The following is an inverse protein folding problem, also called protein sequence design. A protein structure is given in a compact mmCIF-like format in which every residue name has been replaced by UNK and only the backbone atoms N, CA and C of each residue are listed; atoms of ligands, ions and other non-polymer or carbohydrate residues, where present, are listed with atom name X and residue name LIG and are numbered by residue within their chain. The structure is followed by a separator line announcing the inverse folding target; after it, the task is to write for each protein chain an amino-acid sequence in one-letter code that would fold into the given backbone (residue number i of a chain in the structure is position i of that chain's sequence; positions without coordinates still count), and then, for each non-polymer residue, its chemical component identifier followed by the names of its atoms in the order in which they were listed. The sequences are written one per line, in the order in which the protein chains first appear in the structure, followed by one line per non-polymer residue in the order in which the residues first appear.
data_IF_504352414639
#
_entry.id   IF_504352414639
#
_cell.length_a   1.000
_cell.length_b   1.000
_cell.length_c   1.000
_cell.angle_alpha   90.00
_cell.angle_beta   90.00
_cell.angle_gamma   90.00
#
_symmetry.space_group_name_H-M   'P 1'
#
loop_
_entity.id
_entity.type
_entity.pdbx_description
1 polymer ?
#
# COMPACT_ATOMS: atom_id res chain seq x y z
N UNK A 1 -16.73 17.34 -7.49
CA UNK A 1 -16.21 16.86 -8.81
C UNK A 1 -16.52 15.25 -8.53
N UNK A 2 -17.23 14.46 -9.27
CA UNK A 2 -17.43 12.94 -8.77
C UNK A 2 -16.51 12.02 -10.28
N UNK A 3 -15.51 11.83 -9.63
CA UNK A 3 -14.41 11.13 -10.57
C UNK A 3 -14.96 10.12 -10.95
N UNK A 4 -15.18 9.93 -12.47
CA UNK A 4 -16.17 8.36 -13.35
C UNK A 4 -15.01 7.34 -12.63
N UNK A 5 -14.95 6.55 -12.19
CA UNK A 5 -15.00 5.11 -11.99
C UNK A 5 -14.30 4.86 -13.49
N UNK A 6 -12.57 4.58 -13.39
CA UNK A 6 -12.31 3.99 -14.47
C UNK A 6 -12.75 2.53 -14.79
N UNK A 7 -12.76 1.90 -16.25
CA UNK A 7 -13.18 0.85 -16.20
C UNK A 7 -11.79 -0.09 -15.89
N UNK A 8 -12.29 -1.13 -15.54
CA UNK A 8 -11.49 -2.09 -14.65
C UNK A 8 -10.67 -2.87 -16.02
N UNK A 9 -11.01 -3.19 -16.88
CA UNK A 9 -9.68 -3.57 -17.76
C UNK A 9 -8.35 -2.73 -17.85
N UNK A 10 -8.69 -0.94 -18.04
CA UNK A 10 -7.94 -0.28 -18.68
C UNK A 10 -7.57 -0.13 -16.98
N UNK A 11 -7.33 -0.25 -15.54
CA UNK A 11 -7.16 -0.05 -14.80
C UNK A 11 -6.02 -1.57 -14.42
N UNK A 12 -6.13 -2.60 -14.83
CA UNK A 12 -5.36 -3.99 -15.17
C UNK A 12 -4.27 -4.09 -15.92
N UNK A 13 -4.58 -3.13 -17.27
CA UNK A 13 -3.67 -2.85 -18.37
C UNK A 13 -2.40 -1.61 -17.92
N UNK A 14 -3.31 -0.49 -16.81
CA UNK A 14 -2.07 0.39 -16.63
C UNK A 14 -1.09 0.07 -15.71
N UNK A 15 -1.55 -1.09 -14.50
CA UNK A 15 -0.63 -1.65 -13.68
C UNK A 15 0.46 -2.61 -14.19
N UNK A 16 -0.25 -3.37 -15.14
CA UNK A 16 1.07 -4.07 -15.76
C UNK A 16 1.46 -3.77 -16.43
N UNK A 17 1.36 -2.23 -17.76
CA UNK A 17 2.51 -1.53 -18.16
C UNK A 17 2.93 -0.63 -17.78
N UNK A 18 2.63 0.49 -16.67
CA UNK A 18 3.38 1.07 -16.30
C UNK A 18 3.75 1.17 -14.80
N UNK A 19 3.09 0.19 -14.42
CA UNK A 19 3.31 -0.39 -12.67
C UNK A 19 2.86 0.22 -11.55
N UNK A 20 2.10 1.54 -12.32
CA UNK A 20 1.37 2.06 -11.32
C UNK A 20 0.08 3.00 -11.86
N UNK A 21 -0.52 4.08 -10.94
CA UNK A 21 -2.13 4.84 -11.60
C UNK A 21 -2.13 5.44 -10.29
N UNK A 22 -2.17 6.84 -10.39
CA UNK A 22 -1.88 8.11 -9.04
C UNK A 22 -3.76 8.35 -9.58
N UNK A 23 -4.18 8.76 -8.53
CA UNK A 23 -5.90 9.14 -8.49
C UNK A 23 -5.62 10.14 -7.22
N UNK A 24 -5.90 11.65 -7.77
CA UNK A 24 -6.07 12.58 -7.08
C UNK A 24 -7.56 12.58 -6.46
N UNK A 25 -7.51 12.37 -5.27
CA UNK A 25 -9.10 12.14 -4.06
C UNK A 25 -8.68 12.79 -2.97
N UNK A 26 -9.47 13.90 -2.87
CA UNK A 26 -9.08 14.82 -1.61
C UNK A 26 -10.13 13.97 -0.27
N UNK A 27 -10.72 13.41 -0.30
CA UNK A 27 -11.69 12.53 0.62
C UNK A 27 -10.38 11.56 1.14
N UNK A 28 -9.74 11.07 0.80
CA UNK A 28 -8.63 9.93 1.01
C UNK A 28 -7.87 11.15 1.71
N UNK A 29 -7.64 12.03 1.30
CA UNK A 29 -6.29 12.78 2.07
C UNK A 29 -7.43 13.50 3.26
N UNK A 30 -8.13 13.47 3.78
CA UNK A 30 -8.85 14.17 4.18
C UNK A 30 -8.79 13.20 5.60
N UNK A 31 -9.68 11.73 5.25
CA UNK A 31 -9.29 10.53 5.65
C UNK A 31 -8.12 10.03 6.59
N UNK A 32 -6.60 10.37 5.63
CA UNK A 32 -5.39 10.29 6.54
C UNK A 32 -5.39 11.46 7.30
N UNK A 33 -5.91 12.45 7.20
CA UNK A 33 -5.12 13.55 8.10
C UNK A 33 -5.95 13.21 9.14
N UNK A 34 -7.53 12.46 9.47
CA UNK A 34 -8.71 12.60 10.56
C UNK A 34 -7.94 11.00 11.38
N UNK A 35 -7.50 10.41 10.69
CA UNK A 35 -6.88 9.50 11.07
C UNK A 35 -5.41 9.38 11.72
N UNK A 36 -4.80 10.48 11.32
CA UNK A 36 -3.46 11.02 11.98
C UNK A 36 -3.98 11.57 13.34
N UNK A 37 -4.82 12.74 13.35
CA UNK A 37 -5.56 13.41 14.62
C UNK A 37 -5.84 12.37 15.41
N UNK A 38 -5.96 11.20 14.95
CA UNK A 38 -6.17 10.25 16.37
C UNK A 38 -5.32 9.49 16.83
N UNK A 39 -3.88 10.28 16.09
CA UNK A 39 -2.63 9.01 16.05
C UNK A 39 -2.59 7.55 15.61
N UNK A 40 -2.90 7.05 14.27
CA UNK A 40 -3.44 6.21 13.50
C UNK A 40 -3.30 4.95 14.33
N UNK A 41 -4.31 4.95 15.04
CA UNK A 41 -4.75 3.92 15.95
C UNK A 41 -5.44 2.48 14.98
N UNK A 42 -3.88 1.89 14.07
CA UNK A 42 -4.38 0.80 13.42
C UNK A 42 -5.01 -0.63 14.04
N UNK A 43 -4.98 -0.74 15.26
CA UNK A 43 -5.80 -1.99 15.63
C UNK A 43 -6.57 -1.96 16.51
N UNK A 44 -7.83 -1.08 16.05
CA UNK A 44 -8.70 -0.30 16.35
C UNK A 44 -9.85 -0.41 15.65
N UNK A 45 -10.71 0.12 16.19
CA UNK A 45 -12.05 0.28 15.66
C UNK A 45 -12.12 1.02 14.27
N UNK A 46 -11.48 2.00 14.86
CA UNK A 46 -11.02 3.14 13.65
C UNK A 46 -9.81 2.69 12.55
N UNK A 47 -9.07 2.03 13.13
CA UNK A 47 -8.25 1.01 12.02
C UNK A 47 -8.92 0.45 10.87
N UNK A 48 -10.11 -0.47 11.47
CA UNK A 48 -10.41 -1.34 10.56
C UNK A 48 -11.80 -0.72 9.42
N UNK A 49 -12.02 0.65 10.44
CA UNK A 49 -12.90 1.45 9.59
C UNK A 49 -12.42 2.13 8.71
N UNK A 50 -11.04 2.70 8.75
CA UNK A 50 -10.07 3.13 7.29
C UNK A 50 -9.72 1.61 6.44
N UNK A 51 -9.58 0.76 7.25
CA UNK A 51 -9.89 -0.38 5.80
C UNK A 51 -11.01 -0.89 5.07
N UNK A 52 -12.36 -0.95 5.94
CA UNK A 52 -13.11 -1.24 5.04
C UNK A 52 -13.43 -0.07 4.28
N UNK A 53 -13.41 1.39 4.46
CA UNK A 53 -13.38 2.53 3.23
C UNK A 53 -12.82 2.06 2.19
N UNK A 54 -10.98 1.33 2.73
CA UNK A 54 -10.33 0.94 1.37
C UNK A 54 -10.82 0.02 0.47
N UNK A 55 -11.75 -1.24 1.10
CA UNK A 55 -12.39 -1.77 0.49
C UNK A 55 -13.96 -1.11 0.39
N UNK A 56 -14.01 -0.41 0.12
CA UNK A 56 -15.46 0.19 -0.41
C UNK A 56 -14.77 1.11 -1.57
N UNK A 57 -13.60 1.14 -2.02
CA UNK A 57 -13.11 2.34 -2.98
C UNK A 57 -13.23 0.96 -4.18
N UNK A 58 -13.66 1.36 -5.07
CA UNK A 58 -14.18 0.73 -6.58
C UNK A 58 -12.63 0.91 -7.22
N UNK A 59 -12.01 1.64 -7.20
CA UNK A 59 -10.70 1.92 -7.63
C UNK A 59 -9.37 0.61 -7.22
N UNK A 60 -9.58 0.74 -5.77
CA UNK A 60 -9.09 -0.14 -4.83
C UNK A 60 -9.30 -1.51 -5.19
N UNK A 61 -10.51 -2.30 -5.37
CA UNK A 61 -11.22 -3.15 -5.30
C UNK A 61 -11.02 -3.77 -6.91
N UNK A 62 -11.50 -2.69 -7.91
CA UNK A 62 -11.27 -3.45 -9.35
C UNK A 62 -9.61 -3.70 -9.85
N UNK A 63 -8.90 -2.84 -9.39
CA UNK A 63 -7.77 -3.18 -9.62
C UNK A 63 -7.01 -4.66 -8.64
N UNK A 64 -7.32 -5.01 -7.55
CA UNK A 64 -6.94 -5.93 -6.65
C UNK A 64 -7.65 -7.40 -7.39
N UNK A 65 -8.92 -7.55 -7.56
CA UNK A 65 -9.58 -8.27 -8.19
C UNK A 65 -9.82 -8.39 -9.71
N UNK A 66 -8.66 -7.74 -10.19
CA UNK A 66 -8.61 -7.92 -11.90
C UNK A 66 -7.41 -8.62 -11.56
N UNK A 67 -6.31 -8.50 -10.46
CA UNK A 67 -4.98 -8.75 -10.92
C UNK A 67 -4.88 -10.24 -10.12
N UNK A 68 -5.83 -10.37 -8.72
CA UNK A 68 -5.49 -11.63 -8.38
C UNK A 68 -6.56 -12.13 -8.79
N UNK A 69 -6.76 -13.66 -8.67
CA UNK A 69 -7.89 -14.52 -8.41
C UNK A 69 -8.48 -14.34 -7.09
N UNK A 70 -7.32 -14.77 -6.29
CA UNK A 70 -8.01 -14.80 -4.66
C UNK A 70 -6.63 -13.97 -4.02
N UNK A 71 -6.82 -13.08 -2.92
CA UNK A 71 -5.79 -12.30 -2.12
C UNK A 71 -5.65 -12.07 -1.24
N UNK A 72 -5.06 -11.66 -0.06
CA UNK A 72 -5.60 -11.01 0.84
C UNK A 72 -4.82 -9.77 1.61
N UNK A 73 -5.09 -8.66 2.47
CA UNK A 73 -4.69 -7.58 2.93
C UNK A 73 -4.07 -7.93 4.26
N UNK A 74 -2.43 -7.78 3.69
CA UNK A 74 -1.66 -8.01 4.56
C UNK A 74 -0.96 -6.95 5.20
N UNK A 75 -0.56 -5.83 4.93
CA UNK A 75 -0.10 -4.61 5.14
C UNK A 75 -0.73 -3.63 5.64
N UNK A 76 -0.75 -3.21 6.47
CA UNK A 76 -1.54 -1.34 7.00
C UNK A 76 -0.61 -0.87 7.86
N UNK A 77 0.35 0.23 7.63
CA UNK A 77 1.12 0.83 7.89
C UNK A 77 1.36 2.30 7.99
N UNK A 78 1.77 3.23 8.57
CA UNK A 78 2.50 4.79 8.12
C UNK A 78 3.27 5.24 8.02
N UNK A 79 3.81 6.04 6.92
CA UNK A 79 4.74 6.19 6.36
C UNK A 79 4.54 7.83 5.99
N UNK A 80 6.37 8.40 6.50
CA UNK A 80 6.42 9.65 6.51
C UNK A 80 7.35 9.90 5.01
N UNK A 81 8.52 11.23 5.80
CA UNK A 81 9.46 11.32 4.50
C UNK A 81 10.54 10.44 4.85
N UNK A 82 11.45 9.18 3.76
CA UNK A 82 12.44 9.00 3.85
C UNK A 82 13.19 9.21 2.48
N UNK A 83 14.15 10.37 2.25
CA UNK A 83 14.01 11.13 1.16
C UNK A 83 15.75 10.83 0.61
N UNK A 84 16.21 9.43 1.53
CA UNK A 84 17.71 9.18 0.77
C UNK A 84 17.28 7.47 0.39
N UNK A 85 16.47 6.98 0.56
CA UNK A 85 15.50 5.59 -0.19
C UNK A 85 14.29 5.38 -1.07
N UNK A 86 14.47 4.72 -1.90
CA UNK A 86 13.39 3.83 -2.63
C UNK A 86 12.99 3.03 -2.20
N UNK A 87 11.71 2.63 -2.06
CA UNK A 87 11.25 1.63 -1.22
C UNK A 87 10.14 0.94 -1.97
N UNK A 88 10.14 -0.53 -2.05
CA UNK A 88 9.02 -1.29 -2.26
C UNK A 88 8.99 -2.89 -1.94
N UNK A 89 7.97 -3.18 -1.50
CA UNK A 89 7.52 -4.53 -0.95
C UNK A 89 8.16 -5.87 -1.26
N UNK A 90 8.58 -5.36 -3.04
CA UNK A 90 9.26 -6.70 -3.53
C UNK A 90 10.08 -6.65 -4.37
N UNK A 91 11.27 -7.54 -4.98
CA UNK A 91 11.90 -7.59 -5.72
C UNK A 91 11.31 -7.92 -7.00
N UNK A 92 11.33 -7.99 -8.16
CA UNK A 92 11.02 -8.86 -9.29
C UNK A 92 12.14 -9.92 -9.50
N UNK A 93 11.42 -11.23 -8.63
CA UNK A 93 11.81 -12.70 -8.74
C UNK A 93 11.32 -13.11 -10.15
N UNK A 94 9.91 -12.72 -9.93
CA UNK A 94 9.19 -13.53 -10.97
C UNK A 94 8.67 -12.29 -11.67
N UNK A 95 7.91 -12.92 -13.29
CA UNK A 95 7.10 -11.84 -13.76
C UNK A 95 5.56 -11.79 -13.29
N UNK A 96 4.93 -12.32 -12.28
CA UNK A 96 4.08 -12.44 -11.78
C UNK A 96 3.71 -11.20 -10.97
N UNK A 97 2.64 -10.56 -10.84
CA UNK A 97 2.42 -9.64 -9.95
C UNK A 97 1.88 -10.58 -8.72
N UNK A 98 2.56 -10.14 -7.62
CA UNK A 98 2.24 -10.96 -6.53
C UNK A 98 1.74 -9.64 -5.29
N UNK A 99 2.22 -8.71 -5.28
CA UNK A 99 1.72 -7.60 -4.39
C UNK A 99 1.13 -6.26 -5.06
N UNK A 100 -0.09 -6.27 -4.74
CA UNK A 100 -0.79 -4.42 -5.16
C UNK A 100 -0.60 -3.70 -3.75
N UNK A 101 -0.03 -2.47 -3.95
CA UNK A 101 0.41 -1.27 -2.86
C UNK A 101 -0.56 -0.61 -2.51
N UNK A 102 -1.38 0.21 -2.18
CA UNK A 102 -2.21 1.41 -2.36
C UNK A 102 -1.86 2.38 -0.98
N UNK A 103 -0.99 3.18 -1.80
CA UNK A 103 -0.87 4.50 -0.85
C UNK A 103 -1.56 5.46 -0.73
N UNK A 104 -2.30 5.72 0.25
CA UNK A 104 -3.58 6.51 0.85
C UNK A 104 -2.19 7.52 1.01
N UNK A 105 -2.69 8.70 0.14
CA UNK A 105 -1.82 10.03 0.63
C UNK A 105 -2.63 11.12 1.15
N UNK A 106 -2.17 11.64 2.30
CA UNK A 106 -2.58 12.80 3.30
C UNK A 106 -2.41 13.98 2.26
N UNK A 107 -2.92 14.93 2.91
CA UNK A 107 -2.77 16.48 2.41
C UNK A 107 -1.31 16.91 1.98
N UNK A 108 -0.86 17.71 1.27
CA UNK A 108 0.70 18.22 0.71
C UNK A 108 1.48 17.53 0.48
N UNK A 109 0.96 15.71 0.07
CA UNK A 109 2.18 14.46 0.00
C UNK A 109 2.63 14.94 -1.24
N UNK A 110 4.18 14.88 -1.71
CA UNK A 110 4.89 14.66 -2.31
C UNK A 110 5.43 12.97 -3.17
N UNK A 111 5.44 12.89 -4.19
CA UNK A 111 6.06 11.56 -4.11
C UNK A 111 6.90 11.33 -5.08
N UNK A 112 8.33 10.42 -5.12
CA UNK A 112 8.75 10.04 -6.03
C UNK A 112 7.98 8.79 -6.81
N UNK A 113 7.74 8.80 -8.01
CA UNK A 113 7.76 7.70 -8.51
C UNK A 113 8.87 6.71 -9.75
N UNK A 114 9.48 5.51 -9.36
CA UNK A 114 10.41 5.48 -10.13
C UNK A 114 9.89 4.48 -11.05
N UNK A 115 9.44 5.44 -12.50
CA UNK A 115 8.93 4.18 -13.60
C UNK A 115 9.82 3.46 -14.62
N UNK A 116 9.19 2.30 -14.72
CA UNK A 116 10.08 0.70 -15.01
C UNK A 116 10.56 0.32 -13.99
N UNK A 117 10.65 0.37 -12.72
CA UNK A 117 11.10 -0.40 -11.55
C UNK A 117 11.09 -0.92 -11.55
N UNK A 118 9.57 -1.50 -11.55
CA UNK A 118 8.93 -2.63 -11.50
C UNK A 118 9.28 -3.67 -12.60
N UNK A 119 10.49 -3.21 -13.60
CA UNK A 119 10.81 -4.56 -14.56
C UNK A 119 11.66 -4.37 -14.51
N UNK A 120 13.03 -4.63 -13.21
CA UNK A 120 13.89 -5.01 -12.76
C UNK A 120 14.02 -5.59 -11.78
N UNK A 121 14.94 -6.57 -11.71
CA UNK A 121 15.49 -7.06 -10.16
C UNK A 121 16.66 -5.95 -9.67
N UNK A 122 16.15 -5.42 -8.69
CA UNK A 122 17.12 -4.26 -7.94
C UNK A 122 17.61 -4.83 -6.87
N UNK A 123 18.03 -5.87 -6.40
CA UNK A 123 18.68 -6.77 -4.83
C UNK A 123 18.39 -5.34 -3.86
N UNK A 124 17.22 -4.79 -4.01
CA UNK A 124 16.61 -4.09 -2.83
C UNK A 124 16.88 -5.18 -1.40
N UNK A 125 17.39 -4.48 -0.54
CA UNK A 125 16.86 -4.84 1.17
C UNK A 125 16.36 -4.43 1.80
N UNK A 126 16.39 -5.42 3.11
CA UNK A 126 15.50 -4.42 4.06
C UNK A 126 16.78 -3.51 5.10
N UNK A 127 15.92 -2.70 5.55
CA UNK A 127 17.05 -1.86 6.07
C UNK A 127 17.88 -2.49 7.36
N UNK A 128 19.40 -1.75 7.22
CA UNK A 128 20.38 -2.66 7.88
C UNK A 128 20.01 -2.52 9.48
N UNK A 129 19.05 -2.05 10.07
CA UNK A 129 18.55 -1.86 11.52
C UNK A 129 17.60 -2.87 11.54
N UNK A 130 17.20 -3.55 12.41
CA UNK A 130 16.00 -4.51 12.75
C UNK A 130 14.76 -3.62 13.33
N UNK A 131 15.44 -2.17 13.83
CA UNK A 131 14.59 -1.49 14.79
C UNK A 131 13.59 -0.47 13.90
N UNK A 132 15.01 -0.05 12.51
CA UNK A 132 14.39 0.47 11.14
C UNK A 132 13.55 -0.16 10.23
N UNK A 133 13.51 -1.71 10.56
CA UNK A 133 12.83 -2.69 9.41
C UNK A 133 11.16 -2.30 9.31
N UNK A 134 10.96 -1.68 7.88
CA UNK A 134 9.71 -1.08 7.90
C UNK A 134 8.76 -2.54 7.16
N UNK A 135 8.87 -3.10 6.89
CA UNK A 135 8.60 -4.40 5.83
C UNK A 135 8.62 -4.20 4.86
N UNK A 136 9.45 -3.24 4.41
CA UNK A 136 9.70 -3.09 2.63
C UNK A 136 10.87 -3.04 2.31
N UNK A 137 12.00 -3.12 1.05
CA UNK A 137 13.19 -3.21 0.43
C UNK A 137 13.36 -2.05 0.34
N UNK A 138 14.45 -1.13 0.66
CA UNK A 138 15.11 -0.57 0.17
C UNK A 138 16.61 -0.36 -0.51
N UNK A 139 16.35 0.60 -1.43
CA UNK A 139 17.62 0.95 -1.94
C UNK A 139 17.88 2.80 -2.37
N UNK A 140 19.27 2.78 -2.22
CA UNK A 140 19.69 4.78 -2.51
C UNK A 140 19.03 5.25 -3.79
N UNK A 141 18.22 5.83 -3.38
CA UNK A 141 18.13 6.80 -4.65
C UNK A 141 18.84 7.07 -5.68
N UNK A 142 20.30 7.36 -4.94
CA UNK A 142 21.23 7.50 -6.59
C UNK A 142 21.69 5.96 -7.01
N UNK A 143 20.84 5.11 -6.59
CA UNK A 143 21.67 3.72 -7.18
C UNK A 143 20.30 3.11 -7.79
N UNK A 144 19.11 3.73 -7.89
CA UNK A 144 17.81 3.31 -8.72
C UNK A 144 18.11 4.27 -9.41
N UNK A 145 18.33 4.98 -10.10
CA UNK A 145 18.42 6.39 -11.36
C UNK A 145 19.24 5.47 -12.41
N UNK A 146 19.22 4.86 -13.10
CA UNK A 146 19.90 4.04 -14.69
C UNK A 146 19.34 3.96 -15.48
N UNK A 147 19.64 3.74 -16.50
CA UNK A 147 19.10 3.26 -18.07
C UNK A 147 18.04 2.09 -17.88
N UNK A 148 16.91 2.74 -18.67
CA UNK A 148 15.48 2.38 -18.78
C UNK A 148 14.32 2.21 -17.00
N UNK A 149 14.98 2.81 -16.25
CA UNK A 149 14.56 3.50 -14.94
C UNK A 149 14.93 5.16 -15.03
N UNK A 150 13.59 5.83 -15.12
CA UNK A 150 13.28 7.14 -14.96
C UNK A 150 12.26 7.96 -13.85
N UNK A 151 12.15 8.86 -13.11
CA UNK A 151 12.05 9.70 -12.07
C UNK A 151 11.18 10.32 -12.03
N UNK A 152 9.66 10.01 -11.75
CA UNK A 152 8.75 11.53 -11.58
C UNK A 152 8.36 11.80 -10.31
N UNK A 153 8.47 13.42 -10.32
CA UNK A 153 7.73 13.68 -8.64
C UNK A 153 5.74 13.88 -8.84
N UNK A 154 5.45 13.12 -8.25
CA UNK A 154 3.93 13.65 -8.11
C UNK A 154 3.39 14.26 -7.01
N UNK A 155 2.34 15.26 -7.16
CA UNK A 155 2.22 16.07 -6.38
C UNK A 155 0.86 15.85 -6.23
N UNK A 156 0.40 15.79 -4.60
CA UNK A 156 -0.84 15.41 -4.41
C UNK A 156 -1.12 16.32 -3.24
N UNK A 157 -1.29 17.84 -3.63
CA UNK A 157 -2.08 18.76 -2.57
C UNK A 157 -2.77 18.93 -1.63
N UNK A 158 -3.70 18.05 -2.18
CA UNK A 158 -5.29 18.07 -1.37
C UNK A 158 -5.09 16.23 -0.64
N UNK A 159 -4.04 15.73 -1.22
CA UNK A 159 -4.04 13.81 -0.95
C UNK A 159 -4.44 13.12 -2.34
N UNK A 160 -4.54 11.78 -1.83
CA UNK A 160 -5.43 11.08 -2.68
C UNK A 160 -4.64 9.58 -3.03
N UNK A 161 -4.89 8.99 -4.21
CA UNK A 161 -4.46 7.36 -4.19
C UNK A 161 -3.32 7.24 -5.11
N UNK A 162 -1.93 6.48 -4.67
CA UNK A 162 -1.31 5.99 -5.32
C UNK A 162 -1.22 4.39 -5.45
N UNK A 163 -1.74 3.81 -6.52
CA UNK A 163 -1.94 2.48 -6.47
C UNK A 163 -0.78 1.81 -7.53
N UNK A 164 0.04 0.93 -6.88
CA UNK A 164 1.47 0.51 -8.08
C UNK A 164 1.20 -0.91 -7.45
N UNK A 165 2.33 -1.78 -8.51
CA UNK A 165 2.40 -2.97 -8.36
C UNK A 165 3.88 -2.97 -7.68
N UNK A 166 3.31 -4.08 -6.16
CA UNK A 166 4.67 -4.10 -5.51
C UNK A 166 5.65 -4.70 -5.79
N UNK A 167 6.19 -4.64 -6.65
CA UNK A 167 7.81 -4.02 -7.03
C UNK A 167 8.30 -2.75 -7.44
N UNK A 168 6.87 -1.88 -7.56
CA UNK A 168 7.49 -0.40 -7.82
C UNK A 168 8.05 0.23 -6.91
N UNK A 169 9.27 0.44 -7.14
CA UNK A 169 9.90 1.64 -5.95
C UNK A 169 9.13 3.22 -6.44
N UNK A 170 9.11 3.29 -4.88
CA UNK A 170 8.89 4.96 -4.45
C UNK A 170 9.74 5.48 -3.42
N UNK A 171 9.15 7.01 -3.73
CA UNK A 171 10.01 7.58 -2.28
C UNK A 171 8.74 9.04 -1.95
N UNK A 172 8.91 8.88 -0.60
CA UNK A 172 8.01 9.91 0.18
C UNK A 172 9.04 10.79 0.07
N UNK A 173 8.94 11.84 -0.42
CA UNK A 173 9.82 13.32 -0.03
C UNK A 173 9.01 14.37 0.74
N UNK A 174 7.61 14.12 0.79
CA UNK A 174 6.82 15.14 1.80
C UNK A 174 5.44 14.45 2.37
N UNK A 175 5.04 14.99 2.79
CA UNK A 175 3.35 14.55 3.51
C UNK A 175 3.88 13.06 4.90
N UNK A 176 2.20 12.38 4.54
CA UNK A 176 2.16 11.06 5.03
C UNK A 176 1.51 10.59 4.19
N UNK A 177 1.56 9.16 4.45
CA UNK A 177 1.38 8.23 3.81
C UNK A 177 0.24 7.31 4.43
N UNK A 178 -0.74 6.53 4.01
CA UNK A 178 -0.86 5.17 4.62
C UNK A 178 -1.13 4.38 3.77
N UNK A 179 -0.10 3.21 4.07
CA UNK A 179 -0.60 2.33 2.86
C UNK A 179 -0.91 0.67 3.35
N UNK A 180 -1.87 0.33 2.89
CA UNK A 180 -2.34 -0.90 2.33
C UNK A 180 -1.86 -2.00 1.15
N UNK A 181 -1.36 -2.75 1.79
CA UNK A 181 -0.72 -3.72 0.63
C UNK A 181 -1.75 -5.28 0.65
N UNK A 182 -1.73 -5.43 -0.48
CA UNK A 182 -2.97 -6.53 -0.83
C UNK A 182 -1.89 -7.83 -1.69
N UNK A 183 -1.73 -9.04 -1.17
CA UNK A 183 -1.06 -9.93 -1.74
C UNK A 183 -1.81 -11.26 -2.50
N UNK A 184 -1.20 -12.27 -3.35
CA UNK A 184 -1.86 -12.50 -3.67
C UNK A 184 -1.34 -14.40 -2.67
N UNK A 185 -2.44 -15.05 -2.82
CA UNK A 185 -2.18 -16.02 -1.72
C UNK A 185 -0.98 -16.99 -2.04
N UNK A 186 -0.39 -16.92 -2.95
CA UNK A 186 1.09 -17.79 -2.76
C UNK A 186 2.16 -16.74 -2.08
N UNK A 187 2.09 -15.35 -2.14
CA UNK A 187 3.08 -14.65 -1.61
C UNK A 187 2.08 -14.21 -0.12
N UNK A 188 1.27 -14.35 -0.14
CA UNK A 188 0.47 -14.28 1.28
C UNK A 188 0.91 -15.12 2.64
N UNK A 189 1.29 -16.44 2.19
CA UNK A 189 1.93 -17.33 3.10
C UNK A 189 3.25 -17.42 3.41
N UNK A 190 3.42 -16.13 2.98
CA UNK A 190 5.18 -16.11 3.79
C UNK A 190 5.15 -14.87 4.38
N UNK A 191 3.82 -14.06 4.46
CA UNK A 191 3.55 -13.01 5.52
C UNK A 191 2.80 -13.17 6.89
N UNK A 192 3.51 -12.50 7.62
CA UNK A 192 2.97 -12.86 9.07
C UNK A 192 1.61 -11.99 9.39
N UNK A 193 0.81 -12.86 9.75
CA UNK A 193 -0.18 -12.11 9.44
C UNK A 193 -0.99 -10.89 10.52
N UNK A 194 -1.31 -9.48 10.13
CA UNK A 194 -1.41 -8.57 11.44
C UNK A 194 -2.06 -9.41 12.38
N UNK A 195 -1.40 -8.75 13.67
CA UNK A 195 -2.10 -9.10 15.07
C UNK A 195 -2.67 -7.47 15.74
N UNK A 196 -4.20 -8.37 16.16
CA UNK A 196 -5.23 -7.70 16.04
C UNK A 196 -5.84 -7.69 17.90
N UNK A 197 -6.09 -7.02 18.53
CA UNK A 197 -6.88 -7.32 19.81
C UNK A 197 -7.89 -8.11 20.03
N UNK A 198 -8.04 -9.28 20.69
CA UNK A 198 -8.86 -10.31 21.10
C UNK A 198 -10.47 -9.58 21.47
N UNK A 199 -10.96 -9.01 20.63
CA UNK A 199 -12.69 -8.46 20.59
C UNK A 199 -13.79 -8.62 19.73
N UNK A 200 -14.57 -9.29 20.50
CA UNK A 200 -15.98 -10.08 19.64
C UNK A 200 -16.16 -8.65 18.61
N UNK A 201 -16.17 -7.36 18.84
CA UNK A 201 -16.32 -5.89 17.78
C UNK A 201 -14.97 -6.10 16.88
N UNK A 202 -14.23 -6.35 16.91
CA UNK A 202 -13.04 -6.28 15.88
C UNK A 202 -13.05 -7.40 15.12
N UNK A 203 -13.68 -8.16 15.52
CA UNK A 203 -13.68 -9.72 15.21
C UNK A 203 -14.80 -10.08 14.42
N UNK A 204 -16.15 -9.25 14.69
CA UNK A 204 -17.07 -8.88 13.68
C UNK A 204 -17.30 -7.75 12.78
N UNK A 205 -16.21 -6.82 12.95
CA UNK A 205 -15.91 -6.01 11.74
C UNK A 205 -15.00 -7.11 10.79
N UNK A 206 -13.99 -7.41 11.08
CA UNK A 206 -12.85 -8.39 10.00
C UNK A 206 -14.10 -9.71 9.28
N UNK A 207 -14.79 -9.81 9.86
CA UNK A 207 -15.59 -11.30 9.19
C UNK A 207 -16.69 -10.49 8.35
N UNK A 208 -17.30 -8.95 8.52
CA UNK A 208 -18.07 -8.01 7.44
C UNK A 208 -17.29 -7.56 6.21
N UNK A 209 -15.57 -7.89 6.46
CA UNK A 209 -14.70 -7.06 5.52
C UNK A 209 -14.10 -8.43 4.19
N UNK A 210 -14.42 -9.20 4.60
CA UNK A 210 -14.19 -10.51 4.10
C UNK A 210 -15.28 -10.59 2.78
N UNK A 211 -14.43 -10.48 1.53
CA UNK A 211 -15.12 -11.25 0.36
C UNK A 211 -15.14 -12.27 0.09
N UNK A 212 -15.26 -12.53 -1.16
CA UNK A 212 -14.89 -14.42 -1.97
C UNK A 212 -13.16 -13.88 -2.76
N UNK A 213 -13.39 -13.10 -3.34
CA UNK A 213 -11.58 -12.46 -3.55
C UNK A 213 -10.61 -12.32 -2.74
N UNK A 214 -11.16 -11.05 -1.48
CA UNK A 214 -10.38 -10.32 -0.81
C UNK A 214 -10.86 -10.86 0.95
N UNK A 215 -9.48 -11.46 1.55
CA UNK A 215 -9.53 -11.76 2.89
C UNK A 215 -8.74 -10.87 3.64
N UNK A 216 -9.06 -10.65 4.94
CA UNK A 216 -8.38 -9.95 5.90
C UNK A 216 -7.06 -11.09 6.70
N UNK A 217 -5.99 -10.74 5.84
CA UNK A 217 -5.02 -11.22 6.84
C UNK A 217 -4.52 -11.14 8.26
N UNK A 218 -5.57 -11.69 9.68
CA UNK A 218 -5.41 -10.80 10.94
C UNK A 218 -5.39 -12.29 11.39
N UNK A 219 -4.80 -11.94 12.51
CA UNK A 219 -4.49 -12.97 13.69
C UNK A 219 -5.03 -11.99 14.74
N UNK A 220 -5.98 -12.70 15.98
CA UNK A 220 -6.29 -12.31 16.90
C UNK A 220 -5.84 -13.03 17.93
N UNK A 221 -5.22 -12.08 19.23
CA UNK A 221 -4.51 -12.58 20.05
C UNK A 221 -4.44 -11.34 21.28
N UNK A 222 -3.38 -11.63 22.30
CA UNK A 222 -2.89 -10.53 23.11
C UNK A 222 -1.95 -9.98 22.58
N UNK A 223 -2.51 -8.29 22.58
CA UNK A 223 -1.75 -7.50 21.88
C UNK A 223 -0.66 -6.72 23.10
N UNK A 224 0.86 -6.84 23.18
CA UNK A 224 1.04 -5.86 24.11
C UNK A 224 0.90 -4.15 23.30
N UNK A 225 0.65 -3.64 24.29
CA UNK A 225 0.88 -1.98 24.24
C UNK A 225 1.81 -1.37 24.22
N UNK A 226 2.04 -1.23 23.09
CA UNK A 226 3.82 -0.35 23.13
C UNK A 226 3.31 0.72 24.24
N UNK A 227 4.83 0.97 25.16
CA UNK A 227 4.93 1.86 25.99
C UNK A 227 4.77 3.38 25.27
#
# INVERSE_FOLDING_TARGET
KTTVPMDTKRIKETILRDGFLVIPAPEVGERVHIFGEKKYPFRSVDGLTFLRDTLADVNVVNTVESLFERSGLGMFKVFGPHTDTARAPLNRTTDDVLVVNVLHCGPASKIILYENSQRYFLDARPPSKEKDDTGLLEISRNSIIRPGITATTQELPNGGLVILDGRFFSTITQGVVVEVAFADEKELKEWNRMLYPDSTVLRSMVQGMDTEKIKMNIKFGPVETPK
#
